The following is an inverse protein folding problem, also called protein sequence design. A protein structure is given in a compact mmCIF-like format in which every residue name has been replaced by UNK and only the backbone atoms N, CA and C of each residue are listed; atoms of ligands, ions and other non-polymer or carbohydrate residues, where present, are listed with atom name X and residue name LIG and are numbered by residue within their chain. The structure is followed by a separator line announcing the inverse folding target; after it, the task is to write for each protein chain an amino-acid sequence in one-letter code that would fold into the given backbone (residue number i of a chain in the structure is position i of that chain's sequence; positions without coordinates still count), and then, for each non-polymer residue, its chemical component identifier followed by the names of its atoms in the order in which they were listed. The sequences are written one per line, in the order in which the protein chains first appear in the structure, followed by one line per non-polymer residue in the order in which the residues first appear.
data_IF_326720898327
#
_entry.id   IF_326720898327
#
_cell.length_a   1.000
_cell.length_b   1.000
_cell.length_c   1.000
_cell.angle_alpha   90.00
_cell.angle_beta   90.00
_cell.angle_gamma   90.00
#
_symmetry.space_group_name_H-M   'P 1'
#
loop_
_entity.id
_entity.type
_entity.pdbx_description
1 polymer ?
#
# COMPACT_ATOMS: atom_id res chain seq x y z
N UNK A 1 -42.36 -16.65 10.84
CA UNK A 1 -42.57 -16.30 12.70
C UNK A 1 -42.27 -17.51 12.95
N UNK A 2 -40.92 -17.85 13.24
CA UNK A 2 -40.38 -19.12 13.88
C UNK A 2 -39.78 -18.89 15.16
N UNK A 3 -40.88 -18.82 16.22
CA UNK A 3 -40.81 -18.84 18.20
C UNK A 3 -39.77 -19.47 18.32
N UNK A 4 -38.68 -19.27 19.41
CA UNK A 4 -37.66 -19.75 19.84
C UNK A 4 -38.52 -20.19 21.27
N UNK A 5 -37.59 -21.24 21.25
CA UNK A 5 -37.74 -22.35 22.71
C UNK A 5 -36.46 -22.62 23.81
N UNK A 6 -36.13 -21.85 24.89
CA UNK A 6 -35.68 -22.27 26.03
C UNK A 6 -36.54 -22.78 27.27
N UNK A 7 -36.09 -23.90 27.72
CA UNK A 7 -36.20 -24.42 29.33
C UNK A 7 -35.63 -24.72 29.74
N UNK A 8 -35.72 -23.78 31.54
CA UNK A 8 -35.11 -23.98 32.47
C UNK A 8 -35.32 -24.82 33.41
N UNK A 9 -34.31 -25.46 33.92
CA UNK A 9 -34.10 -26.88 34.76
C UNK A 9 -32.58 -26.84 35.40
N UNK A 10 -32.61 -26.39 36.84
CA UNK A 10 -31.70 -26.68 37.75
C UNK A 10 -31.26 -27.45 38.20
N UNK A 11 -29.78 -27.91 38.48
CA UNK A 11 -28.97 -28.54 39.63
C UNK A 11 -29.48 -30.15 39.76
N UNK A 12 -28.41 -30.83 39.86
CA UNK A 12 -28.50 -31.99 41.06
C UNK A 12 -26.74 -32.06 40.36
N UNK A 13 -26.32 -32.19 42.23
CA UNK A 13 -24.69 -33.25 41.91
C UNK A 13 -23.67 -32.22 42.42
N UNK A 14 -23.24 -32.37 43.88
CA UNK A 14 -22.25 -32.50 44.11
C UNK A 14 -21.39 -33.92 44.31
N UNK A 15 -20.05 -33.80 43.18
CA UNK A 15 -18.84 -34.44 44.02
C UNK A 15 -17.87 -34.40 43.65
N UNK A 16 -17.19 -34.02 44.53
CA UNK A 16 -15.88 -33.49 45.44
C UNK A 16 -14.67 -34.88 44.63
N UNK A 17 -13.61 -34.29 43.68
CA UNK A 17 -12.59 -35.33 43.69
C UNK A 17 -11.43 -34.18 43.26
N UNK A 18 -10.48 -33.91 44.35
CA UNK A 18 -9.66 -33.18 44.10
C UNK A 18 -8.44 -33.85 43.22
N UNK A 19 -7.99 -33.42 41.78
CA UNK A 19 -6.67 -33.62 41.02
C UNK A 19 -6.56 -32.45 40.23
N UNK A 20 -5.87 -31.32 40.68
CA UNK A 20 -5.30 -30.37 39.63
C UNK A 20 -4.11 -30.64 38.98
N UNK A 21 -4.10 -31.79 38.29
CA UNK A 21 -3.46 -31.73 37.48
C UNK A 21 -2.67 -30.44 36.01
N UNK A 22 -2.08 -29.97 36.57
CA UNK A 22 -2.11 -28.62 35.92
C UNK A 22 -1.34 -28.89 34.51
N UNK A 23 -2.05 -29.17 33.48
CA UNK A 23 -1.62 -29.83 32.13
C UNK A 23 -1.77 -27.94 31.90
N UNK A 24 0.00 -27.34 31.38
CA UNK A 24 -0.02 -26.57 30.76
C UNK A 24 -0.89 -26.39 29.66
N UNK A 25 -1.34 -25.35 29.45
CA UNK A 25 -1.79 -25.00 27.99
C UNK A 25 -0.64 -24.70 27.24
N UNK A 26 -0.12 -25.52 26.28
CA UNK A 26 0.28 -25.20 25.16
C UNK A 26 -0.09 -24.55 24.32
N UNK A 27 -0.07 -23.44 24.49
CA UNK A 27 -0.39 -22.27 23.52
C UNK A 27 0.34 -22.58 22.23
N UNK A 28 0.12 -23.36 21.44
CA UNK A 28 0.00 -23.03 19.77
C UNK A 28 -0.47 -22.05 18.91
N UNK A 29 0.60 -20.89 19.37
CA UNK A 29 0.33 -20.29 18.18
C UNK A 29 0.16 -20.33 17.05
N UNK A 30 -0.92 -20.68 16.70
CA UNK A 30 -1.07 -21.03 15.19
C UNK A 30 -0.47 -19.55 14.65
N UNK A 31 0.64 -20.02 13.72
CA UNK A 31 1.19 -19.12 12.94
C UNK A 31 0.57 -18.85 11.79
N UNK A 32 0.23 -18.27 11.89
CA UNK A 32 -1.26 -18.45 10.84
C UNK A 32 -0.33 -17.81 9.44
N UNK A 33 -0.72 -18.60 8.66
CA UNK A 33 -0.22 -18.16 6.84
C UNK A 33 0.08 -16.66 6.77
N UNK A 34 1.06 -16.27 6.68
CA UNK A 34 1.71 -14.97 5.96
C UNK A 34 0.27 -14.39 4.99
N UNK A 35 -0.11 -13.99 5.41
CA UNK A 35 -1.70 -13.25 4.83
C UNK A 35 -0.57 -12.14 3.69
N UNK A 36 0.03 -12.83 2.53
CA UNK A 36 0.09 -11.57 1.40
C UNK A 36 -0.68 -11.59 0.91
N UNK A 37 -1.08 -9.94 0.82
CA UNK A 37 -1.92 -9.45 -0.02
C UNK A 37 -1.45 -8.28 -0.18
N UNK A 38 -1.87 -7.49 -1.31
CA UNK A 38 -2.09 -6.13 -1.38
C UNK A 38 -3.23 -5.56 -1.13
N UNK A 39 -3.71 -5.01 -0.32
CA UNK A 39 -4.78 -3.73 0.14
C UNK A 39 -4.78 -2.64 -0.37
N UNK A 40 -6.16 -2.38 -1.45
CA UNK A 40 -6.24 -1.15 -2.24
C UNK A 40 -7.47 -0.43 -1.41
N UNK A 41 -7.17 0.63 -1.35
CA UNK A 41 -8.62 1.82 -0.96
C UNK A 41 -8.66 2.52 -3.03
N UNK A 42 -10.09 2.02 -2.56
CA UNK A 42 -10.93 2.83 -4.17
C UNK A 42 -10.41 1.96 -5.23
N UNK A 43 -10.91 2.37 -6.68
CA UNK A 43 -10.86 1.63 -7.71
C UNK A 43 -10.39 2.85 -9.09
N UNK A 44 -9.55 1.70 -9.82
CA UNK A 44 -9.20 2.69 -10.89
C UNK A 44 -10.12 3.18 -11.59
N UNK A 45 -10.73 2.96 -11.68
CA UNK A 45 -12.37 3.37 -12.57
C UNK A 45 -13.25 4.58 -11.92
N UNK A 46 -13.24 4.68 -10.41
CA UNK A 46 -13.84 6.16 -9.84
C UNK A 46 -12.54 6.86 -10.03
N UNK A 47 -11.28 7.07 -10.53
CA UNK A 47 -9.96 7.63 -9.86
C UNK A 47 -10.47 8.15 -11.71
N UNK A 48 -10.26 7.24 -12.94
CA UNK A 48 -10.61 7.47 -13.86
C UNK A 48 -11.97 8.86 -14.57
N UNK A 49 -12.73 8.21 -14.07
CA UNK A 49 -14.27 9.49 -13.70
C UNK A 49 -14.39 10.26 -12.99
N UNK A 50 -13.07 11.12 -12.05
CA UNK A 50 -12.87 11.95 -11.62
C UNK A 50 -13.36 11.93 -9.73
N UNK A 51 -13.14 10.61 -9.30
CA UNK A 51 -13.70 10.59 -7.86
C UNK A 51 -12.70 10.96 -7.08
N UNK A 52 -12.00 11.95 -7.01
CA UNK A 52 -11.04 12.18 -6.57
C UNK A 52 -10.57 12.59 -4.74
N UNK A 53 -11.99 12.78 -4.46
CA UNK A 53 -11.59 12.88 -2.87
C UNK A 53 -12.04 11.64 -2.23
N UNK A 54 -11.19 10.81 -1.40
CA UNK A 54 -11.64 9.78 -0.62
C UNK A 54 -11.60 10.46 0.94
N UNK A 55 -11.99 9.18 1.96
CA UNK A 55 -11.89 9.60 3.33
C UNK A 55 -11.25 8.46 4.36
N UNK A 56 -9.96 7.82 3.37
CA UNK A 56 -9.13 6.86 3.96
C UNK A 56 -7.83 8.07 4.38
N UNK A 57 -7.77 8.02 6.10
CA UNK A 57 -6.60 8.89 6.31
C UNK A 57 -5.42 8.18 6.34
N UNK A 58 -4.17 8.64 6.41
CA UNK A 58 -2.68 7.84 6.12
C UNK A 58 -2.54 6.76 7.58
N UNK A 59 -3.24 7.70 9.04
CA UNK A 59 -3.52 6.65 9.87
C UNK A 59 -4.01 5.67 10.08
N UNK A 60 -5.06 5.32 9.00
CA UNK A 60 -5.83 3.56 8.70
C UNK A 60 -5.27 3.03 7.74
N UNK A 61 -4.78 4.09 6.82
CA UNK A 61 -4.05 3.62 5.72
C UNK A 61 -2.65 2.86 6.13
N UNK A 62 -1.86 3.20 6.85
CA UNK A 62 -0.49 2.46 7.56
C UNK A 62 -0.87 0.53 7.79
N UNK A 63 -2.71 0.82 8.63
CA UNK A 63 -2.71 -0.70 9.51
C UNK A 63 -3.15 -1.40 7.97
N UNK A 64 -2.66 -1.38 6.85
CA UNK A 64 -2.91 -2.07 5.89
C UNK A 64 -1.93 -2.52 5.16
N UNK A 65 -0.19 -1.70 5.71
CA UNK A 65 0.61 -1.81 4.92
C UNK A 65 1.99 -1.03 4.75
N UNK A 66 3.25 -1.19 5.23
CA UNK A 66 3.64 -0.31 5.52
C UNK A 66 4.90 0.24 4.16
N UNK A 67 4.58 0.17 2.56
CA UNK A 67 4.94 0.29 1.57
C UNK A 67 3.74 0.31 0.60
N UNK A 68 3.75 1.27 -0.55
CA UNK A 68 2.71 1.49 -1.66
C UNK A 68 2.93 2.77 -1.82
N UNK A 69 1.97 2.64 -3.17
CA UNK A 69 1.71 3.94 -4.12
C UNK A 69 0.44 4.42 -3.87
N UNK A 70 0.57 5.60 -4.49
CA UNK A 70 -1.17 6.29 -4.79
C UNK A 70 -1.24 7.63 -5.23
N UNK A 71 -2.45 8.28 -4.80
CA UNK A 71 -2.59 9.62 -5.33
C UNK A 71 -3.33 10.29 -3.65
N UNK A 72 -3.17 11.39 -3.60
CA UNK A 72 -3.67 12.42 -2.91
C UNK A 72 -5.34 12.71 -3.62
N UNK A 73 -5.82 13.32 -2.36
CA UNK A 73 -7.27 14.01 -2.54
C UNK A 73 -6.90 15.11 -3.96
N UNK A 74 -8.47 15.52 -4.35
CA UNK A 74 -7.73 16.81 -5.99
C UNK A 74 -6.99 15.85 -6.50
N UNK A 75 -6.08 15.04 -6.73
CA UNK A 75 -4.82 14.57 -7.69
C UNK A 75 -3.58 15.49 -7.41
N UNK A 76 -3.76 15.92 -5.92
CA UNK A 76 -2.41 16.83 -5.20
C UNK A 76 -1.39 15.54 -4.88
N UNK A 77 -0.48 15.58 -6.24
CA UNK A 77 0.63 14.53 -6.16
C UNK A 77 0.85 13.54 -5.96
N UNK A 78 1.67 12.63 -5.94
CA UNK A 78 1.90 11.30 -5.97
C UNK A 78 2.09 11.02 -4.53
N UNK A 79 1.56 9.87 -4.25
CA UNK A 79 2.09 9.47 -2.90
C UNK A 79 2.79 8.09 -3.36
N UNK A 80 3.75 7.83 -2.12
CA UNK A 80 4.67 6.78 -1.97
C UNK A 80 4.98 6.52 -0.51
N UNK A 81 4.79 5.74 0.06
CA UNK A 81 4.50 4.36 1.33
C UNK A 81 5.78 4.07 1.64
N UNK A 82 6.79 4.27 2.55
CA UNK A 82 7.83 3.63 2.15
C UNK A 82 8.38 3.50 4.11
N UNK A 83 8.46 2.47 4.67
CA UNK A 83 8.91 2.15 6.23
C UNK A 83 7.75 3.02 7.03
N UNK A 84 5.89 2.95 6.34
CA UNK A 84 5.32 2.79 7.22
C UNK A 84 5.49 5.16 6.91
N UNK A 85 6.40 5.63 6.47
CA UNK A 85 6.15 7.10 5.92
C UNK A 85 5.58 7.26 5.19
N UNK A 86 5.19 8.32 4.91
CA UNK A 86 4.14 8.71 3.44
C UNK A 86 4.79 9.84 3.03
N UNK A 87 5.24 10.13 1.80
CA UNK A 87 5.63 10.84 1.11
C UNK A 87 4.65 11.79 0.05
N UNK A 88 4.38 12.78 -0.45
CA UNK A 88 3.88 13.68 -1.08
C UNK A 88 4.84 14.32 -2.02
N UNK A 89 4.98 13.35 -3.39
CA UNK A 89 6.08 14.03 -4.59
C UNK A 89 4.92 14.82 -5.21
N UNK A 90 5.20 16.12 -5.24
CA UNK A 90 4.27 17.20 -6.02
C UNK A 90 5.04 17.76 -7.43
N UNK A 91 3.71 18.53 -8.00
CA UNK A 91 4.26 18.43 -9.26
C UNK A 91 5.64 19.37 -9.79
N UNK A 92 5.85 20.11 -9.03
CA UNK A 92 7.41 20.61 -9.11
C UNK A 92 8.39 19.78 -8.94
N UNK A 93 8.13 18.77 -8.12
CA UNK A 93 9.52 17.69 -7.89
C UNK A 93 9.61 17.71 -6.79
N UNK A 94 8.88 18.93 -5.33
CA UNK A 94 9.34 18.42 -3.99
C UNK A 94 8.60 17.44 -3.63
N UNK A 95 8.85 17.37 -2.52
CA UNK A 95 8.99 15.90 -1.75
C UNK A 95 9.09 16.02 -0.44
N UNK A 96 7.90 16.18 0.27
CA UNK A 96 7.38 16.21 1.68
C UNK A 96 6.43 14.78 2.40
N UNK A 97 7.12 14.83 3.53
CA UNK A 97 6.19 13.98 4.73
C UNK A 97 5.30 14.48 4.85
N UNK A 98 4.24 13.99 4.71
CA UNK A 98 2.54 14.03 4.88
C UNK A 98 2.30 13.76 6.52
N UNK A 99 1.33 14.23 6.91
CA UNK A 99 0.28 13.65 8.38
C UNK A 99 -0.39 12.83 8.27
N UNK A 100 -0.38 11.92 9.22
CA UNK A 100 -1.63 10.92 9.40
C UNK A 100 -3.17 11.47 9.37
N UNK A 101 -2.80 12.34 9.71
CA UNK A 101 -4.79 13.20 9.42
C UNK A 101 -4.99 13.51 7.49
N UNK A 102 -3.52 13.47 6.76
CA UNK A 102 -4.42 13.76 5.55
C UNK A 102 -4.87 12.62 5.10
N UNK A 103 -5.71 12.21 3.85
CA UNK A 103 -6.22 11.41 3.04
C UNK A 103 -5.94 10.84 1.98
N UNK A 104 -6.04 10.01 1.33
CA UNK A 104 -6.14 9.48 -0.07
C UNK A 104 -7.56 9.10 -0.90
N UNK A 105 -7.32 9.98 -2.45
CA UNK A 105 -8.42 8.76 -2.78
C UNK A 105 -8.68 7.68 -3.59
N UNK A 106 -7.35 7.25 -3.87
CA UNK A 106 -6.51 6.08 -4.13
C UNK A 106 -5.63 5.49 -3.86
N UNK A 107 -5.06 4.09 -2.96
CA UNK A 107 -3.80 3.67 -2.48
C UNK A 107 -3.78 2.12 -2.62
N UNK A 108 -2.21 1.84 -2.79
CA UNK A 108 -2.18 0.14 -3.24
C UNK A 108 -1.28 0.12 -2.04
N UNK A 109 -0.62 -0.91 -1.07
CA UNK A 109 0.16 -0.64 -0.08
C UNK A 109 -0.24 -2.52 0.30
N UNK A 110 0.78 -2.70 1.05
CA UNK A 110 1.14 -3.77 1.86
C UNK A 110 1.94 -3.93 2.80
N UNK A 111 1.91 -4.70 3.66
CA UNK A 111 3.12 -5.15 4.62
C UNK A 111 4.48 -5.64 3.53
N UNK A 112 4.94 -5.08 3.34
CA UNK A 112 6.22 -5.40 2.52
C UNK A 112 7.39 -6.52 3.21
N UNK A 113 7.32 -7.23 2.73
CA UNK A 113 8.66 -8.40 3.20
C UNK A 113 9.17 -9.16 1.77
N UNK A 114 10.72 -8.65 1.13
CA UNK A 114 10.91 -9.39 -0.31
C UNK A 114 11.02 -10.79 -0.32
N UNK A 115 10.28 -11.10 -1.13
CA UNK A 115 10.51 -12.76 -1.36
C UNK A 115 11.36 -12.81 -2.52
N UNK A 116 11.91 -12.12 -3.34
CA UNK A 116 13.26 -12.44 -3.52
C UNK A 116 14.45 -11.12 -3.72
N UNK A 117 15.41 -10.87 -3.61
CA UNK A 117 16.05 -9.76 -3.57
C UNK A 117 17.76 -10.22 -4.71
N UNK A 118 17.56 -9.27 -5.53
CA UNK A 118 18.91 -9.45 -6.05
C UNK A 118 19.44 -7.57 -6.56
N UNK A 119 21.04 -8.12 -7.14
CA UNK A 119 21.29 -6.78 -7.61
C UNK A 119 21.63 -6.64 -9.42
N UNK A 120 21.24 -5.41 -9.71
CA UNK A 120 21.34 -5.43 -11.12
C UNK A 120 23.08 -4.74 -11.43
N UNK A 121 23.76 -5.20 -11.59
CA UNK A 121 24.90 -4.73 -11.96
C UNK A 121 25.02 -4.36 -13.48
N UNK A 122 25.00 -3.35 -13.93
CA UNK A 122 25.38 -2.94 -15.43
C UNK A 122 25.55 -1.08 -15.96
N UNK A 123 26.66 -1.31 -16.74
CA UNK A 123 27.10 -0.24 -17.09
C UNK A 123 26.06 0.69 -17.81
N UNK A 124 24.80 2.13 -17.65
CA UNK A 124 24.47 2.27 -18.63
C UNK A 124 22.61 1.98 -18.35
N UNK A 125 22.96 1.35 -17.70
CA UNK A 125 21.20 0.47 -17.32
C UNK A 125 20.08 1.82 -17.73
N UNK A 126 19.38 1.40 -18.62
CA UNK A 126 18.21 2.24 -19.00
C UNK A 126 16.45 1.44 -18.72
N UNK A 127 15.66 2.19 -18.62
CA UNK A 127 14.48 1.65 -18.38
C UNK A 127 14.03 0.39 -18.85
N UNK A 128 14.25 -0.19 -20.24
CA UNK A 128 13.72 -1.10 -20.84
C UNK A 128 14.88 -2.52 -20.21
N UNK A 129 16.03 -2.13 -20.12
CA UNK A 129 17.07 -3.17 -19.49
C UNK A 129 16.48 -3.31 -18.12
N UNK A 130 16.51 -2.40 -17.14
CA UNK A 130 15.78 -2.40 -15.94
C UNK A 130 14.45 -3.26 -15.87
N UNK A 131 13.78 -3.01 -16.68
CA UNK A 131 12.06 -3.89 -16.74
C UNK A 131 12.24 -5.45 -17.30
N UNK A 132 13.30 -6.00 -18.51
CA UNK A 132 13.59 -7.08 -19.08
C UNK A 132 14.53 -7.65 -17.51
N UNK A 133 15.28 -6.97 -16.68
CA UNK A 133 15.83 -7.96 -15.54
C UNK A 133 14.63 -7.98 -14.42
N UNK A 134 14.06 -7.68 -13.99
CA UNK A 134 12.53 -7.61 -13.34
C UNK A 134 12.12 -8.94 -13.82
N UNK A 135 11.41 -8.56 -15.04
CA UNK A 135 10.50 -9.63 -15.76
C UNK A 135 11.21 -10.96 -16.06
N UNK A 136 12.27 -11.35 -16.00
CA UNK A 136 13.16 -12.47 -16.03
C UNK A 136 12.89 -13.36 -14.76
N UNK A 137 12.58 -12.63 -13.68
CA UNK A 137 12.14 -13.19 -12.39
C UNK A 137 10.90 -13.20 -11.56
N UNK A 138 10.33 -12.37 -12.33
CA UNK A 138 8.52 -12.97 -12.02
C UNK A 138 7.61 -13.58 -12.73
N UNK A 139 6.73 -13.95 -12.24
CA UNK A 139 5.96 -14.88 -13.00
C UNK A 139 4.99 -13.92 -13.26
N UNK A 140 4.15 -14.45 -14.61
CA UNK A 140 2.86 -13.53 -15.43
C UNK A 140 1.52 -14.12 -14.39
N UNK A 141 0.42 -13.36 -14.74
CA UNK A 141 -0.39 -13.06 -13.94
C UNK A 141 -0.64 -13.35 -12.38
N UNK A 142 0.18 -11.90 -11.46
CA UNK A 142 0.31 -11.97 -10.25
C UNK A 142 0.48 -10.31 -9.89
N UNK A 143 0.26 -10.19 -8.88
CA UNK A 143 0.46 -8.61 -7.89
C UNK A 143 1.71 -8.50 -7.89
N UNK A 144 2.91 -7.38 -8.15
CA UNK A 144 3.98 -7.86 -7.74
C UNK A 144 4.51 -6.22 -6.55
N UNK A 145 4.67 -6.08 -5.42
CA UNK A 145 5.01 -4.73 -4.54
C UNK A 145 6.80 -5.13 -4.88
N UNK A 146 7.63 -3.79 -6.06
CA UNK A 146 8.77 -3.79 -6.47
C UNK A 146 9.78 -2.79 -5.81
N UNK A 147 10.45 -2.77 -4.65
CA UNK A 147 11.43 -1.71 -3.77
C UNK A 147 12.41 -1.69 -4.51
N UNK A 148 13.10 -0.71 -5.62
CA UNK A 148 14.14 -0.45 -6.12
C UNK A 148 15.09 0.41 -5.09
N UNK A 149 16.78 0.22 -4.71
CA UNK A 149 17.38 1.58 -4.54
C UNK A 149 18.50 1.19 -5.20
N UNK A 150 19.33 2.17 -5.16
CA UNK A 150 20.37 2.36 -6.14
C UNK A 150 20.57 3.71 -6.33
N UNK A 151 21.93 4.29 -7.26
CA UNK A 151 22.20 5.59 -7.60
C UNK A 151 21.61 5.52 -8.99
N UNK A 152 21.04 6.24 -9.86
CA UNK A 152 20.26 7.12 -10.82
C UNK A 152 21.22 7.99 -11.49
N UNK A 153 21.20 7.97 -12.21
CA UNK A 153 21.97 8.78 -13.17
C UNK A 153 20.69 10.02 -13.28
N UNK A 154 19.95 9.36 -14.22
CA UNK A 154 18.41 10.43 -14.22
C UNK A 154 17.89 9.75 -14.29
N UNK A 155 16.67 9.93 -13.48
CA UNK A 155 15.05 9.53 -13.61
C UNK A 155 13.75 10.64 -14.12
N UNK A 156 13.10 10.35 -14.94
CA UNK A 156 12.33 11.72 -15.20
C UNK A 156 10.54 10.70 -14.73
N UNK A 157 10.28 11.73 -13.43
CA UNK A 157 9.18 11.75 -12.99
C UNK A 157 7.83 12.27 -13.51
N UNK A 158 6.51 12.30 -13.57
CA UNK A 158 5.27 13.25 -13.33
C UNK A 158 4.57 13.47 -11.74
N UNK A 159 4.50 14.14 -11.73
CA UNK A 159 3.47 14.30 -10.72
C UNK A 159 2.00 15.47 -11.15
N UNK A 160 0.69 15.09 -10.99
CA UNK A 160 -0.04 15.95 -11.01
C UNK A 160 -0.18 17.32 -10.02
N UNK A 161 -0.58 18.37 -10.89
CA UNK A 161 -1.15 19.27 -10.07
C UNK A 161 -2.72 19.06 -9.23
N UNK A 162 -3.01 20.23 -8.19
CA UNK A 162 -3.98 19.66 -7.13
C UNK A 162 -5.61 20.06 -8.17
N UNK A 163 -6.37 19.20 -8.51
CA UNK A 163 -7.54 19.61 -9.54
C UNK A 163 -8.44 20.79 -8.14
N UNK A 164 -8.95 21.35 -9.11
CA UNK A 164 -10.24 21.90 -8.10
C UNK A 164 -11.56 21.53 -8.47
N UNK A 165 -12.65 21.98 -7.85
CA UNK A 165 -14.42 21.29 -8.41
C UNK A 165 -14.88 22.35 -9.38
N UNK A 166 -15.64 21.76 -10.09
CA UNK A 166 -16.15 20.20 -10.52
C UNK A 166 -15.06 19.34 -11.08
N UNK A 167 -14.62 18.10 -10.28
CA UNK A 167 -13.82 17.32 -11.01
C UNK A 167 -14.08 16.85 -12.46
N UNK A 168 -13.44 16.88 -13.41
CA UNK A 168 -12.98 16.57 -14.65
C UNK A 168 -12.67 14.97 -14.85
N UNK A 169 -13.24 14.14 -15.68
CA UNK A 169 -12.41 12.99 -15.83
C UNK A 169 -10.79 12.68 -16.01
N UNK A 170 -10.03 11.69 -15.49
CA UNK A 170 -8.48 12.11 -15.12
C UNK A 170 -7.86 12.26 -16.52
N UNK A 171 -8.58 11.95 -18.21
CA UNK A 171 -7.83 12.05 -19.49
C UNK A 171 -8.27 13.50 -20.18
N UNK A 172 -9.14 13.89 -19.57
CA UNK A 172 -9.21 15.50 -19.90
C UNK A 172 -8.63 16.49 -18.45
N UNK A 173 -8.57 16.02 -17.88
CA UNK A 173 -7.56 16.52 -16.83
C UNK A 173 -5.96 16.90 -16.88
N UNK A 174 -5.67 15.44 -17.64
CA UNK A 174 -4.46 15.32 -18.22
C UNK A 174 -4.11 15.71 -19.01
N UNK A 175 -4.97 16.09 -19.72
CA UNK A 175 -4.74 16.81 -21.39
C UNK A 175 -5.05 18.42 -20.96
N UNK A 176 -5.44 18.81 -20.04
CA UNK A 176 -5.26 20.35 -19.82
C UNK A 176 -3.71 21.08 -19.38
N UNK A 177 -3.16 19.95 -18.92
CA UNK A 177 -1.95 20.10 -18.09
C UNK A 177 -0.74 19.79 -18.90
N UNK A 178 0.17 20.28 -18.42
CA UNK A 178 1.46 19.68 -18.71
C UNK A 178 2.50 18.95 -17.56
N UNK A 179 2.64 17.86 -17.19
CA UNK A 179 2.82 17.05 -16.29
C UNK A 179 4.01 16.64 -16.36
N UNK A 180 5.45 16.78 -15.91
CA UNK A 180 6.85 16.11 -15.68
C UNK A 180 7.55 16.70 -14.93
N UNK A 181 8.51 16.33 -14.57
CA UNK A 181 9.88 16.72 -13.70
C UNK A 181 10.98 15.88 -14.32
N UNK A 182 12.37 15.87 -14.59
CA UNK A 182 13.50 15.26 -14.38
C UNK A 182 14.22 15.28 -13.20
N UNK A 183 14.88 14.36 -12.15
CA UNK A 183 15.70 14.58 -11.23
C UNK A 183 17.42 14.01 -11.85
N UNK A 184 18.42 14.63 -11.41
CA UNK A 184 19.61 13.86 -12.19
C UNK A 184 20.72 13.73 -10.81
N UNK A 185 21.44 12.99 -10.70
CA UNK A 185 22.66 12.75 -9.91
C UNK A 185 21.98 12.12 -8.48
N UNK A 186 20.48 10.91 -8.57
CA UNK A 186 20.20 10.99 -7.37
C UNK A 186 20.97 9.61 -6.72
N UNK A 187 20.63 9.94 -5.40
CA UNK A 187 21.00 8.71 -4.27
C UNK A 187 19.53 8.38 -4.17
N UNK A 188 19.06 7.29 -4.28
CA UNK A 188 18.03 6.68 -3.74
C UNK A 188 18.47 5.93 -1.68
N UNK A 189 18.49 6.07 -1.01
CA UNK A 189 18.55 5.67 0.67
C UNK A 189 19.08 4.55 0.19
N UNK A 190 20.07 3.36 0.72
CA UNK A 190 19.51 1.81 1.19
C UNK A 190 19.18 1.92 2.84
N UNK A 191 17.72 1.46 3.16
CA UNK A 191 17.42 1.09 4.06
C UNK A 191 18.37 -0.24 4.39
#
# INVERSE_FOLDING_TARGET
MKNLLIILVPLWGFFACNHIESEAEKTTTVISANDDFVYQYSIMDALLAGVYDGNMTFENLKKHGDFGIGGFNRLDGELLMNEGIVYKIRFNGNIEQVSDNDSTGIAFVKDFTPDIQFIIQAKGLNYPMLKDSITQRIKENSIYAIRISGKLKTMNARSPHPSSKPYMPLADYLYSIKIGFGFRDMKIPRN
#
